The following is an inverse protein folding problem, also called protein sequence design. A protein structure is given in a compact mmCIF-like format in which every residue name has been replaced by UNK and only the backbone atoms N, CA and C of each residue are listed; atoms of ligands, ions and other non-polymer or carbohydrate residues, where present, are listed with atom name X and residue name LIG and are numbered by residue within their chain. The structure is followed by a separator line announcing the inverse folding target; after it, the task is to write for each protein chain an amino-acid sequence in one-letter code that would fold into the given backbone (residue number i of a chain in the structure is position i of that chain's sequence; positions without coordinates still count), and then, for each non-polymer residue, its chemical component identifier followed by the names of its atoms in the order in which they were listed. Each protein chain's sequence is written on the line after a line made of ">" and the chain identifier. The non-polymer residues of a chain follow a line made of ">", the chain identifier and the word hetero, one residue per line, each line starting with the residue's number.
data_IF_496714490563
#
_entry.id   IF_496714490563
#
_cell.length_a   1.000
_cell.length_b   1.000
_cell.length_c   1.000
_cell.angle_alpha   90.00
_cell.angle_beta   90.00
_cell.angle_gamma   90.00
#
_symmetry.space_group_name_H-M   'P 1'
#
loop_
_entity.id
_entity.type
_entity.pdbx_description
1 polymer ?
#
# COMPACT_ATOMS: atom_id res chain seq x y z
N UNK A 1 -5.25 4.38 9.18
CA UNK A 1 -5.64 3.57 9.22
C UNK A 1 -6.58 3.35 8.18
N UNK A 2 -7.40 4.70 7.94
CA UNK A 2 -8.62 4.62 6.65
C UNK A 2 -7.70 4.78 5.56
N UNK A 3 -6.73 5.45 5.06
CA UNK A 3 -5.61 5.54 4.12
C UNK A 3 -5.42 3.53 3.53
N UNK A 4 -5.18 3.02 4.58
CA UNK A 4 -4.83 1.47 4.17
C UNK A 4 -6.05 0.96 3.94
N UNK A 5 -7.48 1.21 4.69
CA UNK A 5 -8.27 0.36 4.01
C UNK A 5 -8.96 0.47 2.48
N UNK A 6 -8.56 1.86 2.02
CA UNK A 6 -8.73 2.70 1.08
C UNK A 6 -8.10 1.69 -0.12
N UNK A 7 -6.92 2.12 0.36
CA UNK A 7 -5.72 1.51 -0.52
C UNK A 7 -5.93 -0.30 -0.40
N UNK A 8 -6.37 -1.39 0.56
CA UNK A 8 -7.02 -2.75 0.10
C UNK A 8 -7.84 -2.48 -0.33
N UNK A 9 -8.69 -1.34 -0.06
CA UNK A 9 -10.17 -1.77 -1.90
C UNK A 9 -9.50 -1.35 -3.01
N UNK A 10 -8.89 -0.94 -2.77
CA UNK A 10 -7.95 -0.67 -4.41
C UNK A 10 -7.50 -1.31 -5.06
N UNK A 11 -6.49 -2.38 -4.05
CA UNK A 11 -5.33 -3.33 -4.60
C UNK A 11 -6.37 -4.58 -4.78
N UNK A 12 -7.76 -4.71 -4.62
CA UNK A 12 -8.35 -6.13 -4.86
C UNK A 12 -8.99 -5.86 -6.15
N UNK A 13 -8.78 -4.67 -6.59
CA UNK A 13 -9.45 -4.26 -7.94
C UNK A 13 -8.44 -4.25 -9.06
N UNK A 14 -7.54 -3.69 -8.50
CA UNK A 14 -6.67 -3.22 -9.60
C UNK A 14 -6.08 -4.46 -10.51
N UNK A 15 -6.36 -4.10 -11.91
CA UNK A 15 -5.77 -4.60 -13.20
C UNK A 15 -4.21 -4.84 -13.56
N UNK A 16 -3.79 -3.84 -13.16
CA UNK A 16 -2.32 -3.90 -13.22
C UNK A 16 -0.89 -2.77 -12.05
N UNK A 17 -0.20 -3.15 -12.05
CA UNK A 17 0.92 -2.81 -11.23
C UNK A 17 0.94 -0.77 -10.80
N UNK A 18 0.19 -0.51 -12.12
CA UNK A 18 0.32 0.94 -12.41
C UNK A 18 -0.97 1.62 -11.82
N UNK A 19 -1.98 0.64 -11.46
CA UNK A 19 -3.58 1.16 -10.73
C UNK A 19 -2.77 0.88 -9.16
N UNK A 20 -2.01 -0.05 -8.94
CA UNK A 20 -1.65 -0.11 -7.65
C UNK A 20 -0.78 0.88 -7.05
N UNK A 21 0.18 1.42 -7.66
CA UNK A 21 1.26 2.15 -7.96
C UNK A 21 0.49 3.51 -7.15
N UNK A 22 -0.74 3.87 -8.67
CA UNK A 22 -1.50 5.48 -8.66
C UNK A 22 -2.17 5.04 -7.21
N UNK A 23 -2.98 3.96 -6.84
CA UNK A 23 -4.02 4.40 -5.76
C UNK A 23 -3.11 4.56 -4.29
N UNK A 24 -1.94 4.45 -3.72
CA UNK A 24 -0.87 4.03 -3.29
C UNK A 24 -0.96 5.87 -2.84
N UNK A 25 -0.58 6.64 -4.07
CA UNK A 25 -0.58 8.27 -4.17
C UNK A 25 -2.36 8.65 -3.65
N UNK A 26 -3.13 8.10 -4.30
CA UNK A 26 -4.80 8.67 -3.97
C UNK A 26 -5.15 8.46 -2.61
N UNK A 27 -4.78 7.55 -2.18
CA UNK A 27 -5.14 7.06 -0.79
C UNK A 27 -4.18 8.13 0.33
N UNK A 28 -2.93 8.18 0.02
CA UNK A 28 -2.37 9.25 0.55
C UNK A 28 -3.31 10.73 0.64
N UNK A 29 -3.36 11.18 -0.53
CA UNK A 29 -4.11 12.14 -0.75
C UNK A 29 -5.61 12.45 -0.39
N UNK A 30 -6.61 11.85 -0.22
CA UNK A 30 -8.04 11.88 -0.37
C UNK A 30 -7.50 11.68 1.41
N UNK A 31 -7.09 11.21 2.20
CA UNK A 31 -6.50 11.22 3.22
C UNK A 31 -5.75 12.36 4.29
N UNK A 32 -5.49 13.59 3.05
CA UNK A 32 -4.48 14.58 3.59
C UNK A 32 -3.34 13.80 4.42
N UNK A 33 -2.85 13.19 3.74
CA UNK A 33 -1.41 12.37 4.21
C UNK A 33 -0.51 12.85 3.16
N UNK A 34 0.98 13.27 3.67
CA UNK A 34 1.85 13.37 2.83
C UNK A 34 2.26 11.84 2.36
N UNK A 35 2.55 11.49 0.88
CA UNK A 35 2.90 10.59 0.31
C UNK A 35 4.42 10.30 0.26
N UNK A 36 5.03 11.20 1.12
CA UNK A 36 5.81 10.48 0.82
C UNK A 36 6.14 9.62 2.15
N UNK A 37 5.79 10.24 3.60
CA UNK A 37 5.37 9.56 4.69
C UNK A 37 4.79 8.15 4.71
N UNK A 38 3.73 8.17 3.85
CA UNK A 38 2.75 6.94 3.59
C UNK A 38 3.78 6.08 2.91
N UNK A 39 4.65 6.17 1.85
CA UNK A 39 5.37 5.58 1.10
C UNK A 39 6.32 4.94 1.98
N UNK A 40 6.86 5.44 3.17
CA UNK A 40 7.69 5.14 3.73
C UNK A 40 6.93 4.03 5.14
N UNK A 41 5.86 4.92 5.46
CA UNK A 41 4.78 3.56 6.31
C UNK A 41 4.75 2.24 5.54
N UNK A 42 4.53 2.09 4.20
CA UNK A 42 4.30 1.10 3.90
C UNK A 42 5.38 0.14 3.15
N UNK A 43 6.72 1.00 3.16
CA UNK A 43 8.18 -0.19 3.19
C UNK A 43 8.28 -0.67 4.43
N UNK A 44 8.09 -0.14 5.49
CA UNK A 44 8.01 -0.45 7.06
C UNK A 44 7.22 -1.91 6.68
N UNK A 45 5.98 -1.46 6.15
CA UNK A 45 5.12 -2.81 6.51
C UNK A 45 5.62 -3.62 5.39
N UNK A 46 5.60 -3.37 4.55
CA UNK A 46 6.42 -4.46 3.52
C UNK A 46 7.55 -5.38 3.54
N UNK A 47 8.45 -4.37 4.15
CA UNK A 47 10.05 -4.42 3.62
C UNK A 47 10.67 -4.36 4.63
N UNK A 48 9.98 -3.96 5.57
CA UNK A 48 11.13 -3.83 7.42
C UNK A 48 11.94 -2.55 7.09
N UNK A 49 11.91 -1.66 6.05
CA UNK A 49 12.73 -0.66 5.79
C UNK A 49 12.16 0.49 5.15
N UNK A 50 13.12 1.39 5.25
CA UNK A 50 12.91 2.54 5.42
C UNK A 50 12.66 3.37 3.46
N UNK A 51 13.11 2.29 2.98
CA UNK A 51 13.04 3.06 0.92
C UNK A 51 13.48 0.99 0.71
N UNK A 52 12.79 1.49 -0.73
CA UNK A 52 13.06 0.05 -1.55
C UNK A 52 12.22 0.64 -2.79
N UNK A 53 11.78 -0.80 -3.96
CA UNK A 53 11.63 -0.66 -5.30
C UNK A 53 10.14 -0.15 -5.46
N UNK A 54 9.76 0.24 -6.51
CA UNK A 54 8.47 0.65 -6.49
C UNK A 54 7.71 -0.38 -5.88
N UNK A 55 6.60 0.39 -5.28
CA UNK A 55 5.44 -0.55 -4.74
C UNK A 55 4.25 -1.42 -5.62
N UNK A 56 4.09 -0.21 -6.42
CA UNK A 56 3.16 -0.68 -7.48
C UNK A 56 3.42 -2.48 -8.12
N UNK A 57 4.83 -2.34 -9.07
CA UNK A 57 5.17 -3.58 -9.00
C UNK A 57 5.28 -4.64 -8.04
N UNK A 58 6.15 -4.49 -7.11
CA UNK A 58 6.22 -5.49 -5.85
C UNK A 58 5.67 -6.38 -5.21
N UNK A 59 4.21 -4.95 -4.64
CA UNK A 59 2.96 -5.43 -4.61
C UNK A 59 2.11 -6.62 -5.43
N UNK A 60 2.85 -6.41 -6.97
CA UNK A 60 1.84 -6.83 -8.02
C UNK A 60 2.61 -8.17 -8.08
N UNK A 61 3.95 -8.19 -8.12
CA UNK A 61 4.60 -9.17 -7.87
C UNK A 61 4.49 -10.23 -6.94
N UNK A 62 4.25 -9.66 -5.44
CA UNK A 62 4.18 -10.58 -3.99
C UNK A 62 3.05 -11.05 -4.32
N UNK A 63 1.84 -10.88 -5.13
CA UNK A 63 0.40 -10.99 -5.39
C UNK A 63 -0.72 -10.21 -4.09
N UNK A 64 -2.36 -10.23 -4.65
CA UNK A 64 -2.81 -8.88 -4.34
C UNK A 64 -3.29 -9.96 -3.04
N UNK A 65 -3.40 -10.55 -2.74
CA UNK A 65 -4.14 -11.36 -1.43
C UNK A 65 -3.41 -11.36 -0.42
N UNK A 66 -2.07 -11.77 -1.01
CA UNK A 66 -0.76 -11.71 0.19
C UNK A 66 -0.70 -10.27 0.65
N UNK A 67 -0.72 -9.26 -0.24
CA UNK A 67 0.00 -7.80 0.62
C UNK A 67 -1.36 -7.71 0.61
N UNK A 68 -2.67 -7.81 0.80
CA UNK A 68 -3.98 -7.13 1.71
C UNK A 68 -3.90 -7.69 2.83
N UNK A 69 -3.40 -9.04 2.80
CA UNK A 69 -3.33 -9.58 4.40
C UNK A 69 -2.56 -8.97 5.30
N UNK A 70 -1.13 -8.49 4.53
CA UNK A 70 -0.05 -8.03 5.32
C UNK A 70 -1.01 -6.75 5.82
N UNK A 71 -1.41 -6.01 5.21
CA UNK A 71 -1.78 -4.39 5.03
C UNK A 71 -3.12 -4.46 6.77
N UNK A 72 -3.61 -5.96 6.45
CA UNK A 72 -4.85 -5.78 7.82
C UNK A 72 -3.91 -6.44 8.70
N UNK A 73 -3.22 -7.56 8.67
CA UNK A 73 -2.24 -7.62 10.09
C UNK A 73 -1.49 -6.30 10.64
N UNK A 74 -1.15 -5.23 9.57
CA UNK A 74 -0.23 -4.06 10.14
C UNK A 74 -1.32 -3.29 11.02
N UNK A 75 -3.18 -2.89 10.56
CA UNK A 75 -3.82 -2.16 10.94
C UNK A 75 -5.04 -2.78 12.35
N UNK A 76 -4.46 -4.01 12.30
CA UNK A 76 -5.32 -4.65 13.43
C UNK A 76 -4.46 -4.69 14.68
N UNK A 77 -3.42 -4.32 14.61
CA UNK A 77 -2.08 -4.96 15.44
C UNK A 77 -1.97 -3.28 16.63
N UNK A 78 -2.31 -2.27 15.55
CA UNK A 78 -2.59 -0.51 16.16
C UNK A 78 -3.52 -0.28 16.47
#
# INVERSE_FOLDING_TARGET
>A
KKAIQQLIQAIEKAENPEEIQSSIFDSARSNALNPRDFFKKLYQIFLGRDRGPRLGPYIWDLGKDRAISILREAISSS
#
